data_IF_989199369400
#
_entry.id   IF_989199369400
#
_cell.length_a   1.000
_cell.length_b   1.000
_cell.length_c   1.000
_cell.angle_alpha   90.00
_cell.angle_beta   90.00
_cell.angle_gamma   90.00
#
_symmetry.space_group_name_H-M   'P 1'
#
loop_
_entity.id
_entity.type
_entity.pdbx_description
1 polymer ?
#
# COMPACT_ATOMS: atom_id res chain seq x y z
N UNK A 1 9.67 20.16 -11.38
CA UNK A 1 8.96 19.82 -10.35
C UNK A 1 9.53 20.17 -8.96
N UNK A 2 9.59 20.80 -7.57
CA UNK A 2 10.56 21.13 -6.75
C UNK A 2 9.76 20.26 -6.35
N UNK A 3 11.13 18.96 -5.71
CA UNK A 3 10.61 17.71 -5.12
C UNK A 3 11.17 17.85 -3.47
N UNK A 4 10.69 17.66 -2.58
CA UNK A 4 11.10 18.10 -1.13
C UNK A 4 10.75 16.83 -0.62
N UNK A 5 11.35 16.23 0.09
CA UNK A 5 11.29 14.66 0.18
C UNK A 5 11.46 14.92 2.06
N UNK A 6 9.68 14.71 2.70
CA UNK A 6 9.42 14.75 3.79
C UNK A 6 10.00 13.37 5.15
N UNK A 7 10.33 13.21 5.87
CA UNK A 7 10.22 12.17 6.58
C UNK A 7 9.47 11.83 7.33
N UNK A 8 9.00 10.68 8.10
CA UNK A 8 7.54 10.22 8.48
C UNK A 8 7.93 10.01 10.10
N UNK A 9 8.13 10.67 10.64
CA UNK A 9 9.00 10.12 12.09
C UNK A 9 8.15 9.37 13.03
N UNK A 10 6.41 9.97 13.00
CA UNK A 10 5.08 9.49 13.67
C UNK A 10 4.20 8.64 13.31
N UNK A 11 4.85 8.06 11.62
CA UNK A 11 4.20 7.05 10.80
C UNK A 11 4.65 5.85 11.39
N UNK A 12 3.31 4.93 11.92
CA UNK A 12 3.12 3.20 12.65
C UNK A 12 2.76 2.50 12.08
N UNK A 13 2.78 1.00 12.12
CA UNK A 13 2.66 -0.30 11.49
C UNK A 13 1.45 -0.13 12.83
N UNK A 14 -0.08 -0.22 12.74
CA UNK A 14 -0.83 -0.35 13.62
C UNK A 14 -0.30 -1.52 14.30
N UNK A 15 -0.89 -1.45 16.10
CA UNK A 15 -0.63 -2.19 16.87
C UNK A 15 0.86 -2.23 17.74
N UNK A 16 1.93 -1.31 16.79
CA UNK A 16 2.97 -0.65 16.84
C UNK A 16 3.00 1.03 17.04
N UNK A 17 2.35 1.46 18.36
CA UNK A 17 2.30 2.84 18.49
C UNK A 17 3.80 3.46 18.82
N UNK A 18 4.57 2.96 19.26
CA UNK A 18 5.78 3.77 19.95
C UNK A 18 7.03 3.41 18.97
N UNK A 19 6.91 2.58 18.03
CA UNK A 19 8.27 2.12 17.29
C UNK A 19 8.00 2.87 15.99
N UNK A 20 9.26 3.77 15.84
CA UNK A 20 9.96 4.47 14.30
C UNK A 20 9.95 3.67 13.46
N UNK A 21 9.80 3.49 12.42
CA UNK A 21 10.14 2.68 10.95
C UNK A 21 11.64 3.55 10.02
N UNK A 22 12.25 2.59 9.78
CA UNK A 22 13.57 3.00 8.73
C UNK A 22 12.45 1.82 7.54
N UNK A 23 12.90 2.63 6.25
CA UNK A 23 13.42 1.78 5.08
C UNK A 23 14.40 1.94 3.92
N UNK A 24 14.93 0.91 3.68
CA UNK A 24 16.21 0.60 3.25
C UNK A 24 17.69 0.95 4.09
N UNK A 25 16.95 0.77 5.56
CA UNK A 25 18.18 1.33 6.53
C UNK A 25 18.59 2.34 6.79
N UNK A 26 17.34 3.51 6.43
CA UNK A 26 16.98 5.06 6.53
C UNK A 26 15.86 5.46 6.75
N UNK A 27 15.71 6.56 8.05
CA UNK A 27 14.49 6.77 8.55
C UNK A 27 13.59 7.15 7.57
N UNK A 28 12.29 6.08 7.00
CA UNK A 28 11.49 6.30 6.65
C UNK A 28 10.44 7.61 6.07
N UNK A 29 10.52 8.06 4.73
CA UNK A 29 10.73 9.03 4.41
C UNK A 29 9.67 9.23 3.31
N UNK A 30 9.35 10.13 2.88
CA UNK A 30 8.05 10.16 1.64
C UNK A 30 8.56 11.41 0.13
N UNK A 31 8.02 11.43 -0.68
CA UNK A 31 7.81 13.06 -1.56
C UNK A 31 7.05 13.55 -1.36
N UNK A 32 6.77 15.28 -1.21
CA UNK A 32 6.33 15.53 -1.37
C UNK A 32 5.88 16.13 -2.71
N UNK A 33 4.27 15.84 -3.51
CA UNK A 33 4.45 16.28 -4.72
C UNK A 33 3.39 17.67 -4.35
N UNK A 34 4.19 18.77 -4.35
CA UNK A 34 3.10 19.82 -4.50
C UNK A 34 1.58 19.83 -5.27
N UNK A 35 0.49 20.31 -5.05
CA UNK A 35 -0.83 20.41 -6.13
C UNK A 35 -0.36 21.57 -7.10
N UNK A 36 -0.45 21.81 -8.09
CA UNK A 36 -0.77 22.63 -8.94
C UNK A 36 -1.43 24.32 -8.15
N UNK A 37 -2.14 23.47 -7.35
CA UNK A 37 -3.29 24.96 -7.18
C UNK A 37 -3.29 25.55 -5.78
N UNK A 38 -1.67 25.76 -5.17
CA UNK A 38 -1.84 25.52 -4.10
C UNK A 38 -0.28 27.17 -3.97
N UNK A 39 -0.78 28.20 -4.42
CA UNK A 39 -0.01 29.06 -4.72
C UNK A 39 0.66 29.59 -3.25
N UNK A 40 1.18 29.08 -2.51
CA UNK A 40 1.29 29.50 -0.91
C UNK A 40 2.77 30.16 -1.42
N UNK A 41 3.41 31.51 -1.47
CA UNK A 41 4.35 32.31 -1.08
C UNK A 41 4.89 32.12 0.18
N UNK A 42 5.72 31.14 0.10
CA UNK A 42 6.19 31.20 1.62
C UNK A 42 7.91 31.33 1.22
N UNK A 43 8.27 32.72 1.39
CA UNK A 43 9.86 33.03 1.37
C UNK A 43 10.45 32.86 2.41
N UNK A 44 11.14 31.84 1.57
CA UNK A 44 12.88 31.99 3.25
C UNK A 44 14.07 31.75 2.38
N UNK A 45 15.07 32.48 2.67
CA UNK A 45 16.00 32.42 2.12
C UNK A 45 16.79 32.25 3.06
N UNK A 46 17.43 30.97 2.41
CA UNK A 46 19.05 30.56 2.87
C UNK A 46 19.55 29.68 1.87
N UNK A 47 21.34 29.94 1.87
CA UNK A 47 22.10 29.62 0.93
C UNK A 47 22.62 28.29 0.98
N UNK A 48 22.96 27.63 -1.01
CA UNK A 48 24.16 26.86 -1.04
C UNK A 48 24.48 25.50 -0.28
N UNK A 49 24.17 24.92 -1.01
CA UNK A 49 24.97 23.19 -1.96
C UNK A 49 23.65 22.69 -2.10
N UNK A 50 22.83 23.00 -3.38
CA UNK A 50 21.92 22.05 -3.76
C UNK A 50 22.20 21.05 -4.61
N UNK A 51 22.49 19.75 -3.98
CA UNK A 51 22.90 18.72 -4.49
C UNK A 51 21.07 17.83 -4.47
N UNK A 52 20.30 18.30 -5.16
CA UNK A 52 19.10 17.72 -5.11
C UNK A 52 18.80 16.62 -4.57
N UNK A 53 18.19 16.07 -3.28
CA UNK A 53 17.82 15.01 -2.97
C UNK A 53 17.61 13.86 -3.71
N UNK A 54 18.32 12.65 -3.59
CA UNK A 54 18.75 12.02 -4.82
C UNK A 54 17.18 11.02 -4.61
N UNK A 55 16.01 10.76 -4.93
CA UNK A 55 15.06 9.89 -5.00
C UNK A 55 15.65 8.23 -5.14
N UNK A 56 15.38 7.79 -4.04
CA UNK A 56 15.54 6.55 -3.99
C UNK A 56 14.86 5.65 -4.36
N UNK A 57 14.76 4.09 -5.17
CA UNK A 57 13.66 3.52 -5.28
C UNK A 57 12.34 3.14 -4.03
N UNK A 58 13.56 3.32 -2.67
CA UNK A 58 12.56 2.83 -1.41
C UNK A 58 11.77 4.27 -1.08
N UNK A 59 12.26 5.60 -1.15
CA UNK A 59 11.78 6.48 -1.13
C UNK A 59 10.86 6.79 -2.43
N UNK A 60 10.50 6.62 -3.54
CA UNK A 60 9.53 6.34 -4.52
C UNK A 60 8.51 5.29 -3.93
N UNK A 61 8.61 4.43 -3.98
CA UNK A 61 7.72 3.07 -3.46
C UNK A 61 6.86 3.39 -2.56
N UNK A 62 7.60 3.66 -1.21
CA UNK A 62 6.74 4.62 0.49
C UNK A 62 5.89 5.56 -0.36
N UNK A 63 6.66 6.35 -1.08
CA UNK A 63 5.62 7.90 -1.36
C UNK A 63 4.66 7.10 -2.30
N UNK A 64 4.89 6.14 -3.04
CA UNK A 64 3.27 5.86 -4.16
C UNK A 64 2.15 4.69 -3.21
N UNK A 65 2.74 4.02 -2.69
CA UNK A 65 1.73 3.40 -1.41
C UNK A 65 1.40 4.34 -0.45
N UNK A 66 2.05 5.44 0.21
CA UNK A 66 1.32 5.68 1.14
C UNK A 66 0.25 6.79 0.50
N UNK A 67 0.74 7.91 -0.66
CA UNK A 67 -0.38 8.24 -1.03
C UNK A 67 -1.30 7.83 -1.54
N UNK A 68 -1.17 6.68 -2.13
CA UNK A 68 -2.45 5.76 -2.41
C UNK A 68 -3.51 5.70 -0.89
N UNK A 69 -2.79 5.39 -0.03
CA UNK A 69 -3.56 4.94 1.43
C UNK A 69 -2.00 4.45 2.26
N UNK A 70 -2.37 4.91 3.61
CA UNK A 70 -1.77 4.87 4.49
C UNK A 70 -1.45 3.52 4.97
N UNK A 71 -2.46 2.61 5.36
CA UNK A 71 -2.27 1.14 5.33
C UNK A 71 -1.48 0.52 4.58
N UNK A 72 -1.75 0.78 3.28
CA UNK A 72 -0.58 -0.10 1.69
C UNK A 72 0.74 -0.14 2.49
N UNK A 73 1.30 1.18 2.48
CA UNK A 73 2.40 1.20 3.15
C UNK A 73 2.33 0.11 4.50
N UNK A 74 1.64 0.51 5.74
CA UNK A 74 2.25 -0.27 6.53
C UNK A 74 2.33 -1.56 6.39
N UNK A 75 1.18 -2.18 5.30
CA UNK A 75 0.91 -3.51 4.52
C UNK A 75 2.44 -4.20 4.09
N UNK A 76 2.88 -3.27 3.32
CA UNK A 76 4.40 -3.50 2.57
C UNK A 76 5.45 -3.26 3.99
N UNK A 77 5.86 -2.20 4.57
CA UNK A 77 6.71 -2.65 6.18
C UNK A 77 6.50 -3.71 6.86
N UNK A 78 4.99 -4.13 7.34
CA UNK A 78 4.34 -5.06 8.03
C UNK A 78 4.76 -6.43 7.95
N UNK A 79 6.21 -6.96 8.22
CA UNK A 79 6.82 -8.62 7.92
C UNK A 79 6.10 -9.35 8.83
N UNK A 80 5.49 -9.10 9.86
CA UNK A 80 5.15 -9.83 11.19
C UNK A 80 3.24 -10.27 10.67
N UNK A 81 3.21 -9.73 10.28
CA UNK A 81 1.76 -9.67 9.20
C UNK A 81 1.93 -10.54 8.26
N UNK A 82 1.94 -9.93 6.97
CA UNK A 82 2.11 -10.43 5.46
C UNK A 82 3.29 -10.64 5.09
N UNK A 83 3.29 -12.43 5.00
CA UNK A 83 3.83 -12.93 3.93
C UNK A 83 4.13 -12.67 2.18
N UNK A 84 3.20 -12.17 2.16
CA UNK A 84 3.05 -11.44 0.84
C UNK A 84 2.22 -10.02 0.79
N UNK A 85 2.69 -9.02 -0.39
CA UNK A 85 1.38 -8.01 -0.57
C UNK A 85 2.10 -7.27 -2.09
N UNK A 86 0.61 -7.14 -2.83
CA UNK A 86 1.23 -6.64 -4.00
C UNK A 86 0.36 -5.64 -4.11
N UNK A 87 0.62 -4.56 -4.74
CA UNK A 87 -0.23 -3.08 -5.15
C UNK A 87 0.08 -3.33 -6.80
N UNK A 88 -1.26 -3.24 -7.63
CA UNK A 88 -0.90 -3.15 -9.28
C UNK A 88 -1.81 -2.19 -9.10
N UNK A 89 -1.32 -1.05 -10.13
CA UNK A 89 -2.01 -0.34 -11.05
C UNK A 89 -2.22 -1.10 -12.45
N UNK A 90 -3.88 -1.18 -12.67
CA UNK A 90 -4.63 -1.65 -13.87
C UNK A 90 -5.29 -0.34 -14.89
N UNK A 91 -4.62 -0.05 -15.45
CA UNK A 91 -5.55 0.65 -16.97
C UNK A 91 -6.48 0.06 -17.26
N UNK A 92 -7.63 0.77 -17.87
CA UNK A 92 -8.87 -0.16 -18.23
C UNK A 92 -8.37 0.12 -19.62
N UNK A 93 -8.08 -1.43 -19.99
CA UNK A 93 -7.91 -1.42 -21.57
C UNK A 93 -8.29 -0.40 -21.92
N UNK A 94 -7.70 0.17 -23.91
CA UNK A 94 -8.95 1.24 -24.29
C UNK A 94 -9.66 0.21 -24.87
N UNK A 95 -10.81 0.37 -24.86
CA UNK A 95 -11.89 -0.43 -25.61
C UNK A 95 -11.90 0.16 -26.95
N UNK A 96 -11.73 -0.11 -28.16
CA UNK A 96 -11.94 0.17 -29.59
C UNK A 96 -12.40 1.35 -29.81
N UNK A 97 -11.96 2.62 -29.37
CA UNK A 97 -13.10 4.04 -29.47
C UNK A 97 -12.60 4.22 -30.49
N UNK A 98 -14.02 5.06 -31.69
CA UNK A 98 -14.20 4.93 -33.01
C UNK A 98 -13.00 6.31 -33.05
N UNK A 99 -12.00 6.08 -34.37
CA UNK A 99 -11.41 7.15 -34.57
C UNK A 99 -11.30 8.46 -34.31
N UNK A 100 -10.90 8.84 -33.33
CA UNK A 100 -10.29 11.01 -32.98
C UNK A 100 -8.83 10.30 -32.45
N UNK A 101 -8.18 11.36 -33.43
CA UNK A 101 -6.83 11.73 -33.31
C UNK A 101 -6.26 12.50 -32.23
N UNK A 102 -6.12 11.86 -30.62
CA UNK A 102 -5.73 11.91 -29.70
C UNK A 102 -4.81 10.68 -29.81
N UNK A 103 -3.49 11.17 -29.82
CA UNK A 103 -2.46 10.85 -29.27
C UNK A 103 -2.57 10.39 -27.67
N UNK A 104 -3.14 9.63 -27.22
CA UNK A 104 -2.94 9.61 -25.57
C UNK A 104 -2.52 8.34 -25.13
N UNK A 105 -0.75 8.27 -24.88
CA UNK A 105 -0.05 7.52 -24.25
C UNK A 105 -1.17 6.48 -23.38
N UNK A 106 -0.95 4.94 -23.53
CA UNK A 106 -1.88 4.12 -22.58
C UNK A 106 -1.19 4.27 -21.37
N UNK A 107 -1.94 4.59 -20.40
CA UNK A 107 -0.97 4.62 -18.92
C UNK A 107 -0.51 3.00 -18.99
N UNK A 108 0.85 3.01 -18.59
CA UNK A 108 1.39 1.15 -18.04
C UNK A 108 0.53 0.64 -16.93
N UNK A 109 0.47 -0.95 -17.11
CA UNK A 109 0.26 -1.52 -15.77
C UNK A 109 1.27 -1.52 -14.77
N UNK A 110 1.25 -1.13 -14.05
CA UNK A 110 2.61 -1.41 -12.78
C UNK A 110 1.90 -2.17 -11.48
N UNK A 111 2.65 -2.55 -11.27
CA UNK A 111 2.79 -3.67 -10.02
C UNK A 111 4.43 -3.50 -8.61
N UNK A 112 3.90 -3.34 -7.48
CA UNK A 112 4.93 -3.30 -6.68
C UNK A 112 4.44 -4.44 -5.61
N UNK A 113 5.26 -5.51 -4.84
CA UNK A 113 5.58 -6.29 -4.53
C UNK A 113 6.54 -6.96 -3.67
N UNK A 114 5.98 -7.45 -2.66
CA UNK A 114 6.87 -7.75 -1.65
C UNK A 114 6.40 -9.13 -1.23
N UNK A 115 7.02 -9.96 -1.23
CA UNK A 115 7.31 -11.73 -0.89
C UNK A 115 8.73 -11.80 -0.05
N UNK A 116 7.69 -11.59 1.89
CA UNK A 116 8.89 -12.33 2.53
C UNK A 116 9.92 -11.35 2.47
N UNK A 117 11.09 -11.18 2.30
CA UNK A 117 12.70 -10.48 1.72
C UNK A 117 12.69 -9.88 0.78
N UNK A 118 12.02 -10.18 -0.67
CA UNK A 118 12.14 -9.50 -1.80
C UNK A 118 11.10 -8.88 -2.51
N UNK A 119 12.00 -7.90 -2.60
CA UNK A 119 10.64 -6.40 -2.79
C UNK A 119 10.69 -6.53 -4.90
N UNK A 120 9.85 -6.39 -5.58
CA UNK A 120 9.38 -6.60 -6.76
C UNK A 120 8.77 -5.78 -7.23
N UNK A 121 9.21 -4.82 -8.37
CA UNK A 121 8.35 -3.68 -8.98
C UNK A 121 8.79 -3.10 -10.33
N UNK A 122 7.83 -3.18 -11.44
CA UNK A 122 8.43 -2.19 -12.63
C UNK A 122 6.64 -2.81 -13.46
N UNK A 123 7.10 -2.64 -14.35
CA UNK A 123 6.05 -2.75 -15.37
C UNK A 123 5.76 -3.62 -16.12
N UNK A 124 3.99 -4.48 -16.36
CA UNK A 124 3.80 -4.86 -16.92
C UNK A 124 3.58 -5.16 -18.19
N UNK A 125 3.64 -6.24 -19.35
CA UNK A 125 2.60 -5.93 -20.28
C UNK A 125 1.16 -5.08 -20.54
N UNK A 126 0.58 -4.79 -21.44
CA UNK A 126 -0.95 -4.54 -21.44
C UNK A 126 -1.72 -5.34 -21.19
N UNK A 127 -1.87 -6.61 -21.60
CA UNK A 127 -2.38 -7.52 -20.77
C UNK A 127 -2.12 -7.88 -19.38
N UNK A 128 -1.09 -7.81 -19.06
CA UNK A 128 -0.53 -8.14 -17.74
C UNK A 128 -0.15 -9.80 -17.56
N UNK A 129 0.05 -10.26 -18.53
CA UNK A 129 0.99 -11.53 -18.66
C UNK A 129 2.04 -11.80 -18.14
N UNK A 130 3.07 -10.70 -18.58
CA UNK A 130 4.96 -10.40 -18.64
C UNK A 130 4.99 -9.26 -18.31
N UNK A 131 6.14 -9.94 -17.65
CA UNK A 131 6.88 -8.35 -16.77
C UNK A 131 7.48 -7.47 -18.63
N UNK A 132 7.01 -6.72 -18.95
CA UNK A 132 8.21 -5.06 -19.42
C UNK A 132 9.67 -5.02 -19.08
N UNK A 133 9.47 -4.57 -17.62
CA UNK A 133 10.73 -4.34 -16.69
C UNK A 133 10.44 -4.56 -15.51
N UNK A 134 10.97 -5.88 -14.72
CA UNK A 134 10.85 -6.37 -13.60
C UNK A 134 12.05 -5.66 -12.67
N UNK A 135 12.05 -5.13 -11.41
CA UNK A 135 13.36 -4.40 -10.60
C UNK A 135 13.07 -5.55 -9.12
N UNK A 136 13.97 -6.13 -9.13
CA UNK A 136 14.08 -7.15 -7.80
C UNK A 136 14.68 -6.78 -6.92
N UNK A 137 14.74 -6.47 -5.68
CA UNK A 137 15.91 -6.15 -4.43
C UNK A 137 15.66 -7.10 -3.19
N UNK A 138 16.50 -7.57 -2.85
CA UNK A 138 16.87 -8.68 -1.32
C UNK A 138 17.08 -7.73 -0.46
N UNK A 139 15.79 -7.84 0.73
CA UNK A 139 16.44 -6.80 2.22
C UNK A 139 17.26 -7.70 2.87
N UNK A 140 18.34 -7.50 3.32
CA UNK A 140 19.20 -8.08 4.22
C UNK A 140 18.41 -7.77 5.92
N UNK A 141 19.32 -8.14 6.72
CA UNK A 141 18.51 -8.15 7.91
C UNK A 141 18.69 -7.00 8.16
N UNK A 142 19.42 -5.61 7.92
CA UNK A 142 19.07 -4.87 8.75
C UNK A 142 18.05 -3.74 7.70
N UNK A 143 17.52 -4.23 6.94
CA UNK A 143 16.46 -3.80 5.99
C UNK A 143 16.96 -2.75 5.13
N UNK A 144 18.29 -3.10 4.54
CA UNK A 144 18.77 -2.12 3.25
C UNK A 144 18.40 -3.40 2.15
N UNK A 145 18.13 -2.33 1.21
CA UNK A 145 17.34 -2.90 -0.43
C UNK A 145 18.52 -3.47 -1.04
N UNK A 146 19.05 -4.35 -1.46
CA UNK A 146 20.46 -4.97 -2.08
C UNK A 146 19.52 -4.91 -3.63
N UNK A 147 20.18 -4.71 -4.62
CA UNK A 147 19.09 -5.28 -6.04
C UNK A 147 19.86 -6.59 -6.17
N UNK A 148 18.99 -7.20 -7.03
CA UNK A 148 19.18 -8.82 -7.32
C UNK A 148 19.27 -8.80 -8.51
N UNK A 149 20.61 -8.56 -9.24
CA UNK A 149 20.35 -9.12 -10.70
C UNK A 149 20.01 -10.60 -10.87
N UNK A 150 19.58 -12.12 -10.09
CA UNK A 150 19.08 -13.13 -10.58
C UNK A 150 17.63 -13.06 -10.80
N UNK A 151 16.76 -12.06 -10.24
CA UNK A 151 15.53 -12.31 -10.12
C UNK A 151 15.04 -10.93 -11.04
N UNK A 152 16.04 -9.97 -11.44
CA UNK A 152 15.39 -8.37 -12.52
C UNK A 152 15.69 -8.91 -14.24
N UNK A 153 14.61 -8.64 -14.67
CA UNK A 153 14.70 -8.33 -15.94
C UNK A 153 14.17 -7.42 -16.95
N UNK A 154 14.60 -7.22 -17.87
CA UNK A 154 13.59 -5.94 -19.06
C UNK A 154 13.33 -6.88 -20.31
N UNK A 155 11.89 -6.97 -20.35
CA UNK A 155 11.37 -7.68 -21.17
C UNK A 155 12.06 -9.16 -21.33
N UNK A 156 12.09 -9.71 -22.52
CA UNK A 156 13.27 -10.99 -22.37
C UNK A 156 14.79 -11.28 -21.40
N UNK A 157 15.33 -9.80 -21.47
CA UNK A 157 16.57 -10.55 -21.38
C UNK A 157 16.96 -9.90 -19.54
N UNK A 158 17.71 -10.62 -18.80
CA UNK A 158 17.81 -10.76 -17.26
C UNK A 158 18.80 -9.61 -17.28
N UNK A 159 18.87 -8.70 -16.28
CA UNK A 159 19.51 -7.52 -15.60
C UNK A 159 20.90 -8.43 -14.84
N UNK A 160 22.32 -8.19 -15.44
CA UNK A 160 22.94 -8.91 -14.65
C UNK A 160 24.22 -7.66 -13.70
N UNK A 161 24.26 -6.35 -14.08
CA UNK A 161 24.22 -5.76 -12.96
C UNK A 161 23.23 -4.45 -12.28
N UNK A 162 24.22 -4.93 -11.00
CA UNK A 162 23.43 -4.35 -9.60
C UNK A 162 23.05 -2.61 -9.72
N UNK A 163 24.17 -1.83 -10.19
CA UNK A 163 23.79 -0.32 -10.72
C UNK A 163 22.91 -0.17 -11.92
N UNK A 164 22.76 -1.26 -13.09
CA UNK A 164 21.95 -0.99 -13.94
C UNK A 164 20.55 -0.85 -13.09
N UNK A 165 20.25 -2.13 -12.51
CA UNK A 165 18.65 -2.31 -11.49
C UNK A 165 18.38 -0.86 -11.00
N UNK A 166 19.13 -0.40 -10.42
CA UNK A 166 19.63 1.00 -9.72
C UNK A 166 19.17 1.79 -10.55
N UNK A 167 19.91 2.06 -11.35
CA UNK A 167 19.46 3.10 -12.26
C UNK A 167 17.74 3.58 -12.76
N UNK A 168 17.81 1.88 -13.47
CA UNK A 168 15.85 1.61 -13.94
C UNK A 168 15.63 1.88 -12.86
N UNK A 169 15.46 1.85 -11.85
CA UNK A 169 14.62 1.82 -10.52
C UNK A 169 14.76 2.80 -10.27
N UNK A 170 15.18 4.09 -10.12
CA UNK A 170 14.91 5.24 -9.51
C UNK A 170 14.31 5.98 -11.51
N UNK A 171 14.95 6.22 -12.26
CA UNK A 171 13.72 6.19 -13.59
C UNK A 171 12.91 6.12 -13.40
N UNK A 172 12.08 4.67 -12.78
CA UNK A 172 10.88 4.10 -13.00
C UNK A 172 10.11 4.76 -12.06
N UNK A 173 10.92 4.89 -10.69
CA UNK A 173 9.66 5.62 -9.62
C UNK A 173 9.74 7.40 -10.34
N UNK A 174 10.79 7.67 -10.57
CA UNK A 174 10.62 9.18 -10.96
C UNK A 174 9.31 9.57 -12.04
N UNK A 175 9.58 8.52 -13.16
CA UNK A 175 8.66 8.73 -13.85
C UNK A 175 6.66 8.36 -12.46
N UNK A 176 6.73 7.16 -11.78
CA UNK A 176 6.11 7.31 -11.06
C UNK A 176 5.30 8.62 -10.40
N UNK A 177 6.12 9.11 -9.64
CA UNK A 177 6.05 9.94 -8.69
C UNK A 177 5.86 11.08 -9.94
N UNK A 178 6.13 11.58 -11.14
CA UNK A 178 5.84 12.71 -12.16
C UNK A 178 4.26 12.60 -12.47
N UNK A 179 3.95 11.15 -13.03
CA UNK A 179 2.66 10.56 -13.12
C UNK A 179 1.67 10.63 -12.31
N UNK A 180 1.50 11.02 -10.97
CA UNK A 180 1.24 10.63 -9.69
C UNK A 180 0.32 9.41 -9.61
N UNK A 181 1.08 8.25 -10.01
CA UNK A 181 -0.16 7.18 -9.96
C UNK A 181 -0.60 6.38 -9.07
N UNK A 182 -0.97 6.94 -7.99
CA UNK A 182 -1.09 6.64 -7.13
C UNK A 182 -2.84 7.40 -6.73
N UNK A 183 -2.82 8.32 -7.82
CA UNK A 183 -4.43 8.79 -8.32
C UNK A 183 -4.96 8.00 -9.15
N UNK A 184 -6.43 7.41 -8.76
CA UNK A 184 -7.45 7.22 -9.60
C UNK A 184 -8.22 8.08 -10.63
N UNK A 185 -8.13 7.72 -12.04
CA UNK A 185 -9.29 8.35 -12.93
C UNK A 185 -10.38 7.71 -13.56
N UNK A 186 -11.17 8.45 -14.52
CA UNK A 186 -11.81 7.00 -15.44
C UNK A 186 -10.75 6.27 -15.87
N UNK A 187 -11.26 4.96 -15.46
CA UNK A 187 -10.15 4.22 -16.45
C UNK A 187 -8.99 3.52 -15.31
N UNK A 188 -8.69 3.91 -14.71
CA UNK A 188 -7.93 3.69 -13.87
C UNK A 188 -8.22 2.78 -12.60
N UNK A 189 -8.01 1.67 -12.07
CA UNK A 189 -7.65 0.35 -11.38
C UNK A 189 -6.86 0.07 -9.94
N UNK A 190 -6.93 0.38 -9.30
CA UNK A 190 -5.82 -0.47 -8.10
C UNK A 190 -6.38 -1.46 -7.72
N UNK A 191 -5.50 -2.62 -7.15
CA UNK A 191 -5.45 -3.63 -6.47
C UNK A 191 -4.92 -3.43 -5.41
N UNK A 192 -4.62 -4.41 -4.27
CA UNK A 192 -4.09 -4.95 -3.18
C UNK A 192 -4.50 -6.12 -2.70
N UNK A 193 -3.72 -7.10 -3.13
CA UNK A 193 -3.62 -8.43 -3.00
C UNK A 193 -2.49 -8.67 -1.39
N UNK A 194 -3.25 -9.56 -0.07
CA UNK A 194 -2.20 -9.32 0.28
C UNK A 194 -2.18 -11.06 0.93
N UNK A 195 -1.20 -12.12 1.31
CA UNK A 195 -0.98 -13.06 1.87
C UNK A 195 -0.46 -13.23 3.17
N UNK A 196 -1.24 -13.09 4.35
CA UNK A 196 -1.50 -14.34 4.90
C UNK A 196 0.16 -15.44 4.93
N UNK A 197 -0.01 -16.29 4.35
CA UNK A 197 0.98 -17.73 4.54
C UNK A 197 1.62 -17.76 3.21
N UNK A 198 2.82 -18.48 2.91
CA UNK A 198 3.41 -19.22 1.70
C UNK A 198 2.09 -20.48 1.32
N UNK A 199 1.79 -20.11 0.42
CA UNK A 199 0.70 -21.00 -0.50
C UNK A 199 -0.81 -21.53 0.34
N UNK A 200 -1.56 -19.98 0.12
CA UNK A 200 -2.58 -20.02 1.12
C UNK A 200 -3.62 -20.61 -0.06
N UNK A 201 -4.66 -20.64 0.89
CA UNK A 201 -5.77 -20.94 0.05
C UNK A 201 -6.39 -20.67 -1.43
N UNK A 202 -5.97 -19.21 -1.34
CA UNK A 202 -6.22 -17.91 -2.48
C UNK A 202 -5.41 -17.72 -3.55
N UNK A 203 -4.68 -18.69 -4.03
CA UNK A 203 -3.43 -18.40 -4.56
C UNK A 203 -2.59 -17.61 -5.24
N UNK A 204 -3.43 -16.42 -5.59
CA UNK A 204 -2.48 -15.34 -5.82
C UNK A 204 -2.58 -14.12 -4.88
N UNK A 205 -3.05 -14.45 -3.48
CA UNK A 205 -3.46 -13.48 -2.56
C UNK A 205 -4.89 -13.37 -2.79
N UNK A 206 -5.17 -12.99 -1.03
CA UNK A 206 -6.36 -12.24 -0.76
C UNK A 206 -6.70 -11.20 -1.19
N UNK A 207 -7.85 -10.57 -1.92
CA UNK A 207 -7.89 -9.29 -2.18
C UNK A 207 -8.47 -8.43 -1.64
N UNK A 208 -8.24 -7.56 -0.80
CA UNK A 208 -7.95 -6.50 0.05
C UNK A 208 -8.74 -5.16 -0.74
N UNK A 209 -9.34 -4.34 0.68
CA UNK A 209 -8.97 -2.98 0.86
C UNK A 209 -8.67 -2.82 2.09
N UNK A 210 -7.05 -1.83 1.88
CA UNK A 210 -6.71 -1.61 3.05
C UNK A 210 -6.92 -0.94 4.07
N UNK A 211 -8.31 -0.28 4.01
CA UNK A 211 -8.97 -0.11 5.61
C UNK A 211 -9.52 -1.20 5.93
N UNK A 212 -9.22 -2.27 5.86
CA UNK A 212 -10.01 -3.63 6.29
C UNK A 212 -8.35 -4.39 6.69
N UNK A 213 -7.25 -3.89 6.63
CA UNK A 213 -5.93 -4.38 6.92
C UNK A 213 -5.97 -4.54 8.42
N UNK A 214 -6.30 -4.00 9.40
CA UNK A 214 -5.93 -3.88 10.70
C UNK A 214 -7.19 -3.07 11.18
N UNK A 215 -8.74 -3.42 10.78
CA UNK A 215 -9.28 -3.01 11.50
C UNK A 215 -10.72 -3.64 11.43
N UNK A 216 -11.57 -3.85 11.83
CA UNK A 216 -12.73 -4.25 11.17
C UNK A 216 -13.66 -3.24 10.63
N UNK A 217 -14.44 -4.06 9.14
CA UNK A 217 -15.14 -2.93 9.07
C UNK A 217 -16.45 -2.69 9.80
N UNK A 218 -16.61 -0.89 9.67
CA UNK A 218 -17.27 -0.51 10.63
C UNK A 218 -18.20 0.24 9.79
N UNK A 219 -19.24 0.46 10.28
CA UNK A 219 -20.51 1.83 9.70
C UNK A 219 -21.02 2.57 10.05
N UNK A 220 -20.56 2.85 11.35
CA UNK A 220 -20.75 3.68 12.30
C UNK A 220 -19.86 4.91 11.87
N UNK A 221 -18.80 4.66 11.27
CA UNK A 221 -17.70 6.12 10.93
C UNK A 221 -17.56 6.47 9.69
N UNK A 222 -17.15 7.75 9.10
CA UNK A 222 -16.70 7.83 7.72
C UNK A 222 -15.29 7.12 7.46
N UNK A 223 -15.70 6.43 6.52
CA UNK A 223 -14.35 5.37 6.11
C UNK A 223 -13.12 6.62 5.94
N UNK A 224 -13.54 7.59 5.40
CA UNK A 224 -12.47 8.43 4.74
C UNK A 224 -11.99 9.32 6.01
N UNK A 225 -12.92 10.19 6.56
CA UNK A 225 -11.92 11.00 7.85
C UNK A 225 -12.26 10.59 9.16
N UNK A 226 -12.73 8.95 9.13
CA UNK A 226 -13.19 8.45 10.28
C UNK A 226 -14.27 9.19 11.48
N UNK A 227 -14.59 10.37 11.08
CA UNK A 227 -15.76 10.84 11.91
C UNK A 227 -17.37 10.04 12.34
N UNK A 228 -17.27 9.89 13.35
CA UNK A 228 -19.07 9.19 13.54
C UNK A 228 -19.96 9.80 13.35
N UNK A 229 -20.39 8.93 13.06
CA UNK A 229 -22.49 9.33 12.83
C UNK A 229 -22.98 10.05 14.22
N UNK A 230 -23.68 11.31 14.20
CA UNK A 230 -24.11 11.96 15.06
C UNK A 230 -23.20 13.17 16.32
N UNK A 231 -22.16 13.16 15.46
CA UNK A 231 -21.07 14.29 16.28
C UNK A 231 -21.33 15.71 15.18
N UNK A 232 -22.08 16.82 15.54
CA UNK A 232 -22.74 17.63 15.09
C UNK A 232 -23.84 17.55 14.18
N UNK A 233 -24.95 18.43 14.38
CA UNK A 233 -26.32 18.49 14.15
C UNK A 233 -26.76 17.32 13.09
N UNK A 234 -27.27 16.40 13.10
CA UNK A 234 -27.80 15.47 12.39
C UNK A 234 -27.54 15.13 11.21
N UNK A 235 -25.94 14.53 11.42
CA UNK A 235 -25.61 14.37 9.81
C UNK A 235 -25.22 12.95 9.85
N UNK A 236 -25.85 12.05 9.35
CA UNK A 236 -26.47 10.95 8.87
C UNK A 236 -25.29 10.63 8.09
N UNK A 237 -24.64 9.65 8.09
CA UNK A 237 -23.53 8.73 7.11
C UNK A 237 -24.53 8.05 5.88
N UNK A 238 -24.02 8.41 5.08
CA UNK A 238 -24.23 7.54 3.51
C UNK A 238 -23.75 6.75 3.26
N UNK A 239 -24.06 5.34 3.14
CA UNK A 239 -23.77 4.15 2.64
C UNK A 239 -23.43 4.50 1.54
N UNK A 240 -22.42 3.26 0.94
CA UNK A 240 -22.03 3.32 -0.82
C UNK A 240 -23.46 2.77 -1.60
N UNK A 241 -24.37 2.98 -2.18
CA UNK A 241 -25.42 2.55 -2.88
C UNK A 241 -25.30 0.95 -3.47
N UNK A 242 -23.61 0.82 -4.19
CA UNK A 242 -23.86 -0.09 -4.87
C UNK A 242 -23.17 -1.47 -3.96
N UNK A 243 -22.34 -1.29 -2.97
CA UNK A 243 -22.11 -2.46 -2.24
C UNK A 243 -22.32 -2.55 -0.69
N UNK A 244 -22.95 -1.48 -0.42
CA UNK A 244 -23.16 -1.24 1.02
C UNK A 244 -21.99 -1.32 2.30
N UNK A 245 -20.82 -1.42 1.93
CA UNK A 245 -19.58 -1.68 2.88
C UNK A 245 -18.72 -0.81 2.97
N UNK A 246 -19.06 0.46 3.07
CA UNK A 246 -18.53 2.08 3.36
C UNK A 246 -19.67 2.87 3.72
N UNK A 247 -19.58 3.71 4.55
CA UNK A 247 -19.85 4.71 4.90
C UNK A 247 -18.83 6.41 4.56
N UNK A 248 -19.84 7.14 4.34
CA UNK A 248 -19.06 8.35 4.25
C UNK A 248 -20.25 10.01 4.88
N UNK A 249 -19.51 10.81 5.52
CA UNK A 249 -20.10 11.93 5.54
C UNK A 249 -21.00 13.00 4.45
N UNK A 250 -20.21 12.51 2.90
CA UNK A 250 -20.47 13.47 2.35
C UNK A 250 -20.00 12.69 0.99
N UNK A 251 -20.26 13.00 -0.40
CA UNK A 251 -19.85 12.59 -1.66
C UNK A 251 -17.80 13.36 -2.05
N UNK A 252 -18.00 13.79 -1.18
CA UNK A 252 -16.59 14.51 -1.58
C UNK A 252 -15.51 13.11 -0.45
N UNK A 253 -15.95 12.75 0.51
CA UNK A 253 -15.22 11.82 1.17
C UNK A 253 -15.40 10.25 0.64
N UNK A 254 -16.40 10.09 -0.19
CA UNK A 254 -16.66 8.89 -1.16
C UNK A 254 -15.84 9.01 -2.06
N UNK A 255 -15.74 10.37 -2.77
CA UNK A 255 -14.68 10.25 -4.13
C UNK A 255 -13.28 10.37 -3.42
N UNK A 256 -12.72 10.73 -2.20
CA UNK A 256 -11.31 10.81 -2.14
C UNK A 256 -11.08 8.89 -1.71
N UNK A 257 -12.16 8.68 -1.05
CA UNK A 257 -11.42 7.04 -1.10
C UNK A 257 -11.90 6.20 -1.76
N UNK A 258 -12.62 6.83 -3.26
CA UNK A 258 -12.94 5.80 -4.35
C UNK A 258 -11.95 5.37 -4.71
N UNK A 259 -10.30 6.01 -5.09
CA UNK A 259 -8.97 5.70 -5.87
C UNK A 259 -8.87 4.17 -4.37
N UNK A 260 -9.25 4.11 -3.74
CA UNK A 260 -9.17 1.99 -2.97
C UNK A 260 -10.53 1.30 -2.93
N UNK A 261 -11.62 2.18 -2.93
CA UNK A 261 -12.48 1.43 -2.43
C UNK A 261 -13.14 0.50 -3.70
N UNK A 262 -13.14 1.71 -5.16
CA UNK A 262 -13.13 0.83 -6.28
C UNK A 262 -13.30 -0.32 -7.03
N UNK A 263 -12.05 -0.73 -5.93
CA UNK A 263 -11.61 -2.13 -6.43
C UNK A 263 -12.93 -3.39 -5.81
N UNK A 264 -12.89 -3.41 -4.58
CA UNK A 264 -13.69 -4.31 -3.72
C UNK A 264 -15.20 -3.20 -4.28
N UNK A 265 -15.78 -2.15 -4.59
CA UNK A 265 -17.03 -2.43 -5.02
C UNK A 265 -17.76 -2.88 -6.15
N UNK A 266 -16.52 -3.04 -7.14
CA UNK A 266 -16.86 -3.51 -8.45
C UNK A 266 -16.63 -5.01 -8.45
N UNK A 267 -16.19 -6.03 -7.12
CA UNK A 267 -16.05 -7.18 -7.25
C UNK A 267 -17.63 -8.21 -7.42
N UNK A 268 -17.67 -9.12 -7.86
CA UNK A 268 -18.62 -9.98 -7.15
C UNK A 268 -18.98 -9.77 -5.76
N UNK A 269 -20.26 -10.50 -5.93
CA UNK A 269 -21.17 -10.99 -4.88
C UNK A 269 -20.30 -11.91 -3.82
N UNK A 270 -20.25 -13.22 -4.36
CA UNK A 270 -18.97 -14.03 -3.40
C UNK A 270 -17.99 -13.59 -2.55
N UNK A 271 -16.91 -13.27 -3.76
CA UNK A 271 -15.57 -12.73 -3.72
C UNK A 271 -15.72 -11.58 -2.31
N UNK A 272 -16.65 -11.21 -2.43
CA UNK A 272 -16.80 -9.54 -1.55
C UNK A 272 -17.39 -10.16 -0.52
N UNK A 273 -18.16 -11.40 -0.30
CA UNK A 273 -18.68 -11.90 1.06
C UNK A 273 -17.75 -12.81 1.84
N UNK A 274 -16.55 -13.40 0.96
CA UNK A 274 -15.60 -14.29 1.40
C UNK A 274 -14.78 -13.02 2.04
N UNK A 275 -14.37 -11.78 1.33
CA UNK A 275 -13.62 -10.74 2.02
C UNK A 275 -13.94 -10.31 3.43
N UNK A 276 -15.42 -9.93 3.40
CA UNK A 276 -16.15 -9.49 4.40
C UNK A 276 -16.24 -10.48 5.66
N UNK A 277 -15.67 -11.43 5.17
CA UNK A 277 -15.82 -12.70 6.64
C UNK A 277 -14.50 -12.92 6.99
N UNK A 278 -13.44 -12.44 6.64
CA UNK A 278 -12.31 -12.58 7.06
C UNK A 278 -11.79 -11.56 7.91
N UNK A 279 -12.72 -9.97 7.72
CA UNK A 279 -12.18 -8.75 8.59
C UNK A 279 -13.09 -9.06 9.91
N UNK A 280 -14.32 -10.06 9.87
CA UNK A 280 -14.53 -9.95 11.48
C UNK A 280 -14.14 -9.95 12.74
N UNK A 281 -12.86 -10.21 12.65
CA UNK A 281 -12.00 -10.41 13.60
C UNK A 281 -11.34 -9.60 14.31
N UNK A 282 -11.34 -8.03 13.79
CA UNK A 282 -10.94 -6.82 14.13
C UNK A 282 -9.67 -6.46 12.65
N UNK A 283 -10.24 -6.88 11.56
CA UNK A 283 -9.18 -6.99 10.21
C UNK A 283 -8.83 -8.13 9.97
N UNK A 284 -8.32 -8.36 8.62
CA UNK A 284 -7.50 -9.66 8.28
C UNK A 284 -6.83 -9.67 9.20
N UNK A 285 -5.73 -8.87 9.40
CA UNK A 285 -4.86 -9.25 10.43
C UNK A 285 -4.87 -10.20 11.93
N UNK A 286 -6.19 -10.08 12.48
CA UNK A 286 -7.08 -11.12 13.18
C UNK A 286 -7.98 -12.22 12.58
N UNK A 287 -6.86 -12.45 11.76
CA UNK A 287 -8.03 -13.40 10.85
C UNK A 287 -7.26 -14.66 11.32
N UNK A 288 -5.98 -14.83 11.10
CA UNK A 288 -5.05 -15.95 11.95
C UNK A 288 -4.43 -15.39 13.30
N UNK A 289 -4.92 -15.19 14.48
CA UNK A 289 -4.68 -14.26 15.15
C UNK A 289 -2.84 -15.47 16.14
N UNK A 290 -2.83 -17.11 16.02
CA UNK A 290 -2.14 -17.63 16.33
C UNK A 290 -0.02 -17.15 15.67
N UNK A 291 -0.74 -16.97 14.47
CA UNK A 291 0.61 -16.64 13.19
C UNK A 291 0.88 -15.22 13.76
N UNK A 292 0.15 -14.30 13.88
CA UNK A 292 -0.05 -12.79 13.97
C UNK A 292 0.54 -12.24 14.79
N UNK A 293 -0.15 -12.84 15.59
CA UNK A 293 0.26 -12.23 17.18
C UNK A 293 1.12 -13.32 18.26
N UNK A 294 1.53 -12.70 19.11
CA UNK A 294 2.54 -13.71 20.16
C UNK A 294 1.28 -13.81 21.22
N UNK A 295 1.87 -14.77 21.86
CA UNK A 295 0.97 -14.97 23.87
C UNK A 295 0.99 -14.02 24.41
N UNK A 296 0.81 -13.19 25.03
CA UNK A 296 0.69 -12.03 25.89
C UNK A 296 2.04 -12.65 27.43
N UNK A 297 3.16 -12.23 27.28
CA UNK A 297 4.15 -12.44 28.67
C UNK A 297 4.52 -13.17 27.97
N UNK A 298 5.11 -14.17 26.47
CA UNK A 298 6.10 -14.56 26.06
C UNK A 298 7.33 -13.94 25.85
N UNK A 299 7.25 -12.88 25.48
CA UNK A 299 7.92 -11.93 25.39
C UNK A 299 8.86 -12.25 23.57
N UNK A 300 7.99 -12.61 22.79
CA UNK A 300 8.51 -12.72 21.63
C UNK A 300 8.88 -11.52 20.96
N UNK A 301 10.42 -11.95 19.96
CA UNK A 301 10.32 -10.80 19.30
C UNK A 301 10.25 -10.51 18.06
N UNK A 302 9.93 -9.43 17.28
CA UNK A 302 9.07 -9.11 16.04
C UNK A 302 10.63 -9.50 15.31
N UNK A 303 10.32 -10.07 14.26
CA UNK A 303 11.40 -10.43 13.05
C UNK A 303 11.72 -9.41 11.98
N UNK A 304 10.57 -7.83 12.16
CA UNK A 304 10.71 -6.85 11.21
C UNK A 304 11.49 -6.08 11.40
N UNK A 305 12.62 -6.02 10.29
CA UNK A 305 13.99 -5.43 9.90
C UNK A 305 13.64 -3.92 9.72
N UNK A 306 12.34 -3.39 9.85
CA UNK A 306 11.59 -1.80 9.32
C UNK A 306 11.69 -1.22 10.85
N UNK A 307 11.59 -1.78 11.83
CA UNK A 307 11.88 -1.23 12.80
C UNK A 307 13.03 -0.54 13.33
N UNK A 308 13.37 0.68 14.10
CA UNK A 308 14.60 1.32 13.96
C UNK A 308 14.82 1.01 15.17
N UNK A 309 14.61 0.35 15.96
CA UNK A 309 14.86 -0.21 17.51
C UNK A 309 15.40 -1.87 17.29
N UNK A 310 16.16 -2.39 17.69
CA UNK A 310 16.43 -4.02 18.29
C UNK A 310 15.49 -4.00 19.30
N UNK A 311 15.20 -5.62 18.89
CA UNK A 311 14.10 -5.98 20.22
C UNK A 311 12.75 -5.56 20.56
N UNK A 312 12.53 -4.94 19.21
CA UNK A 312 10.66 -5.10 18.89
C UNK A 312 9.71 -6.17 19.51
N UNK A 313 9.23 -6.07 20.69
CA UNK A 313 8.33 -7.41 20.64
C UNK A 313 7.35 -7.62 19.94
N UNK A 314 6.83 -8.56 19.41
CA UNK A 314 5.84 -8.81 18.30
C UNK A 314 4.47 -8.95 18.91
N UNK A 315 3.68 -8.77 17.76
CA UNK A 315 2.23 -7.16 18.49
C UNK A 315 1.44 -8.71 19.21
N UNK A 316 1.41 -8.69 20.50
CA UNK A 316 0.08 -8.85 21.58
C UNK A 316 -1.34 -8.77 21.47
N UNK A 317 -2.20 -9.78 21.45
CA UNK A 317 -3.40 -9.63 21.20
C UNK A 317 -3.81 -8.98 22.27
N UNK A 318 -4.69 -8.09 22.75
CA UNK A 318 -5.21 -7.71 24.16
C UNK A 318 -6.52 -8.57 24.24
N UNK A 319 -6.47 -8.52 25.79
CA UNK A 319 -7.19 -9.67 26.09
C UNK A 319 -8.88 -9.38 26.25
N UNK A 320 -8.89 -8.20 25.50
CA UNK A 320 -10.90 -7.96 25.17
C UNK A 320 -10.72 -8.43 24.41
N UNK A 321 -9.99 -8.88 23.41
CA UNK A 321 -10.90 -9.39 22.24
C UNK A 321 -11.17 -11.08 21.75
N UNK A 322 -11.17 -11.35 23.31
CA UNK A 322 -11.72 -13.05 23.31
C UNK A 322 -13.85 -12.31 22.90
N UNK A 323 -14.12 -12.42 21.95
CA UNK A 323 -15.05 -12.67 21.62
C UNK A 323 -15.98 -13.79 21.33
N UNK A 324 -16.21 -14.40 22.00
CA UNK A 324 -17.94 -15.44 21.75
C UNK A 324 -17.40 -16.01 20.53
N UNK A 325 -17.02 -17.11 20.95
CA UNK A 325 -16.72 -18.71 20.01
C UNK A 325 -17.63 -19.14 20.91
N UNK A 326 -18.85 -19.05 20.90
CA UNK A 326 -20.23 -19.74 20.86
C UNK A 326 -20.17 -21.21 20.11
N UNK A 327 -19.65 -22.13 20.34
CA UNK A 327 -20.36 -23.23 19.75
C UNK A 327 -21.54 -23.40 19.40
N UNK A 328 -21.83 -23.57 18.04
CA UNK A 328 -23.05 -23.45 17.43
C UNK A 328 -23.06 -25.34 17.01
N UNK A 329 -23.31 -26.13 17.52
CA UNK A 329 -24.04 -27.62 16.99
C UNK A 329 -24.91 -27.73 16.03
#
# INVERSE_FOLDING_TARGET
METRIIPLPDFRIPDYPDEPLTLDAQPLSIIEVANSDTTTTTTTTTENNTTTPTITPAIGISTILHSWHPNALSAFLDLDAWFSMTWSLIPSTPTPAPSTNTTTTPTPRLEIGRISSQITFGTLSPNGSTWSLMLTYTLDPTGAWLPNPKESMRGDVDLTSADEIETLAREWVDTCIANRVWETNKGVKHTLHVEYAPMDVWGDGVPMNPHWLYEALTLEQCTTCRRRSGVGEGQMLQRCGRCGTATYCSGACQRVDWKVHKFVCTMGLQDRGQMLKVQEKGGFVGWDAERTFAVEGEGVKSANCHFSREGVLKRCRSRGMEGSGGDVE
#
